data_IF_089262231221
#
_entry.id   IF_089262231221
#
_cell.length_a   1.000
_cell.length_b   1.000
_cell.length_c   1.000
_cell.angle_alpha   90.00
_cell.angle_beta   90.00
_cell.angle_gamma   90.00
#
_symmetry.space_group_name_H-M   'P 1'
#
loop_
_entity.id
_entity.type
_entity.pdbx_description
1 polymer ?
#
# COMPACT_ATOMS: atom_id res chain seq x y z
N UNK A 1 23.63 7.31 -13.76
CA UNK A 1 22.92 6.81 -14.42
C UNK A 1 21.78 6.64 -13.77
N UNK A 2 20.62 7.70 -13.97
CA UNK A 2 19.68 7.85 -13.44
C UNK A 2 18.74 8.18 -13.84
N UNK A 3 17.88 6.69 -14.64
CA UNK A 3 16.45 7.21 -15.36
C UNK A 3 15.97 6.17 -15.32
N UNK A 4 15.79 5.32 -14.90
CA UNK A 4 15.80 3.70 -14.67
C UNK A 4 14.05 3.77 -14.12
N UNK A 5 14.66 4.20 -12.60
CA UNK A 5 13.73 3.85 -11.75
C UNK A 5 12.18 4.62 -11.44
N UNK A 6 12.22 5.64 -11.84
CA UNK A 6 11.06 6.97 -12.65
C UNK A 6 9.82 5.86 -12.93
N UNK A 7 10.29 5.53 -14.72
CA UNK A 7 10.14 4.65 -15.26
C UNK A 7 9.21 3.59 -15.08
N UNK A 8 9.32 2.71 -13.97
CA UNK A 8 9.41 1.52 -13.29
C UNK A 8 8.04 1.74 -12.46
N UNK A 9 7.89 2.85 -11.84
CA UNK A 9 6.91 3.24 -10.72
C UNK A 9 5.98 4.25 -11.77
N UNK A 10 6.31 4.48 -12.88
CA UNK A 10 4.80 5.61 -13.59
C UNK A 10 4.11 4.04 -13.88
N UNK A 11 4.58 3.04 -14.80
CA UNK A 11 4.29 2.08 -15.35
C UNK A 11 3.07 1.08 -14.07
N UNK A 12 3.52 1.01 -12.74
CA UNK A 12 3.14 0.50 -11.76
C UNK A 12 1.86 1.32 -11.46
N UNK A 13 2.17 2.69 -11.50
CA UNK A 13 0.97 3.73 -11.08
C UNK A 13 -0.20 3.85 -12.29
N UNK A 14 0.21 3.78 -13.62
CA UNK A 14 -0.69 3.65 -14.71
C UNK A 14 -1.65 2.42 -14.50
N UNK A 15 -1.48 1.51 -13.73
CA UNK A 15 -2.07 0.29 -13.77
C UNK A 15 -3.25 0.42 -12.11
N UNK A 16 -3.15 1.24 -11.62
CA UNK A 16 -3.49 1.56 -9.92
C UNK A 16 -4.67 2.11 -10.46
N UNK A 17 -6.07 1.97 -9.34
CA UNK A 17 -7.17 3.05 -8.77
C UNK A 17 -6.65 3.10 -7.54
N UNK A 18 -6.47 4.67 -7.47
CA UNK A 18 -6.59 5.09 -5.88
C UNK A 18 -7.56 4.94 -5.57
N UNK A 19 -8.19 4.32 -4.52
CA UNK A 19 -9.68 4.72 -3.33
C UNK A 19 -9.76 5.02 -2.09
N UNK A 20 -10.46 6.67 -1.94
CA UNK A 20 -10.71 7.00 -0.46
C UNK A 20 -12.13 7.09 -0.03
N UNK A 21 -12.54 6.73 1.14
CA UNK A 21 -13.53 6.95 1.49
C UNK A 21 -13.74 7.46 2.56
N UNK A 22 -14.61 8.38 2.84
CA UNK A 22 -15.22 9.01 3.93
C UNK A 22 -16.57 8.47 4.65
N UNK A 23 -16.22 8.00 6.19
CA UNK A 23 -16.91 7.50 6.76
C UNK A 23 -17.40 8.22 7.79
N UNK A 24 -18.86 8.14 8.20
CA UNK A 24 -19.45 8.88 9.56
C UNK A 24 -19.25 8.59 10.66
N UNK A 25 -19.02 9.24 12.02
CA UNK A 25 -18.74 8.64 13.09
C UNK A 25 -19.74 7.64 13.32
N UNK A 26 -19.49 6.62 13.99
CA UNK A 26 -20.07 5.40 15.02
C UNK A 26 -21.01 6.23 15.76
N UNK A 27 -22.24 6.16 16.32
CA UNK A 27 -23.21 6.73 17.10
C UNK A 27 -23.54 6.10 17.94
N UNK A 28 -22.73 4.62 18.46
CA UNK A 28 -22.57 3.48 19.32
C UNK A 28 -21.52 2.60 19.13
N UNK A 29 -21.27 1.84 20.26
CA UNK A 29 -20.13 1.18 19.74
C UNK A 29 -20.25 -0.06 18.90
N UNK A 30 -21.42 -0.79 18.98
CA UNK A 30 -22.11 -1.26 17.54
C UNK A 30 -22.28 -0.97 16.26
N UNK A 31 -22.34 0.82 16.07
CA UNK A 31 -22.40 1.03 14.44
C UNK A 31 -20.84 1.23 14.37
N UNK A 32 -21.12 0.78 12.69
CA UNK A 32 -19.55 0.76 12.21
C UNK A 32 -19.47 2.16 10.96
N UNK A 33 -20.70 3.14 11.44
CA UNK A 33 -20.63 4.11 10.66
C UNK A 33 -21.33 3.55 8.96
N UNK A 34 -21.48 4.36 8.13
CA UNK A 34 -21.40 4.71 6.78
C UNK A 34 -20.56 5.52 5.99
N UNK A 35 -20.50 5.07 4.62
CA UNK A 35 -19.82 5.62 3.36
C UNK A 35 -20.55 6.62 3.27
N UNK A 36 -20.02 7.94 3.59
CA UNK A 36 -20.79 9.12 3.21
C UNK A 36 -20.31 9.72 1.86
N UNK A 37 -18.99 9.71 1.42
CA UNK A 37 -18.16 10.21 0.15
C UNK A 37 -17.09 8.62 -0.37
N UNK A 38 -17.22 8.37 -1.54
CA UNK A 38 -16.26 7.58 -2.45
C UNK A 38 -15.53 8.56 -3.53
N UNK A 39 -14.05 8.54 -3.44
CA UNK A 39 -13.38 9.31 -4.58
C UNK A 39 -12.50 7.87 -5.05
N UNK A 40 -12.42 7.39 -6.50
CA UNK A 40 -11.33 7.12 -7.38
C UNK A 40 -10.51 7.98 -8.11
N UNK A 41 -9.21 7.72 -7.90
CA UNK A 41 -8.13 8.64 -8.66
C UNK A 41 -7.41 7.57 -9.83
N UNK A 42 -7.57 7.18 -10.85
CA UNK A 42 -6.64 6.78 -11.82
C UNK A 42 -5.50 7.07 -12.27
N UNK A 43 -4.56 6.29 -12.00
CA UNK A 43 -2.94 6.45 -12.14
C UNK A 43 -2.57 6.84 -13.51
N UNK A 44 -3.38 6.33 -14.49
CA UNK A 44 -2.95 6.52 -16.03
C UNK A 44 -3.19 7.93 -16.45
N UNK A 45 -4.17 8.47 -16.18
CA UNK A 45 -5.33 9.39 -16.27
C UNK A 45 -4.99 10.67 -15.71
N UNK A 46 -4.85 10.11 -13.89
CA UNK A 46 -4.89 11.12 -13.10
C UNK A 46 -6.66 11.74 -13.15
N UNK A 47 -7.25 10.96 -14.04
CA UNK A 47 -8.72 11.12 -13.57
C UNK A 47 -9.20 11.35 -12.47
N UNK A 48 -10.15 11.86 -11.79
CA UNK A 48 -11.16 11.64 -10.94
C UNK A 48 -12.59 11.26 -10.86
N UNK A 49 -13.17 10.63 -10.08
CA UNK A 49 -14.59 10.07 -9.55
C UNK A 49 -14.85 10.30 -8.33
N UNK A 50 -15.53 11.28 -8.57
CA UNK A 50 -16.13 11.59 -6.78
C UNK A 50 -17.68 11.67 -6.80
N UNK A 51 -18.21 10.95 -5.36
CA UNK A 51 -19.72 10.75 -5.10
C UNK A 51 -19.89 10.75 -3.78
N UNK A 52 -21.06 12.02 -3.59
CA UNK A 52 -21.51 12.01 -2.10
C UNK A 52 -22.57 10.33 -2.03
N UNK A 53 -22.33 9.69 -0.88
CA UNK A 53 -23.36 8.08 -0.78
C UNK A 53 -24.55 8.77 -0.18
N UNK A 54 -26.05 8.52 -0.74
CA UNK A 54 -26.88 9.02 -0.31
C UNK A 54 -27.75 10.63 -0.69
N UNK A 55 -27.02 11.12 -1.78
CA UNK A 55 -27.61 12.27 -2.56
C UNK A 55 -27.99 11.68 -4.13
N UNK A 56 -27.19 10.61 -4.37
CA UNK A 56 -27.67 9.91 -5.89
C UNK A 56 -26.96 8.29 -5.56
N UNK A 57 -27.70 7.51 -6.67
CA UNK A 57 -27.69 6.49 -6.54
C UNK A 57 -26.08 6.03 -7.05
N UNK A 58 -24.76 5.84 -6.14
CA UNK A 58 -23.42 5.28 -6.74
C UNK A 58 -23.70 4.02 -6.71
N UNK A 59 -23.69 3.18 -8.02
CA UNK A 59 -23.92 1.73 -7.71
C UNK A 59 -22.53 0.98 -7.92
N UNK A 60 -22.62 -0.60 -7.93
CA UNK A 60 -20.88 -0.78 -8.40
C UNK A 60 -20.48 -0.87 -9.53
N UNK A 61 -21.32 -1.15 -10.55
CA UNK A 61 -21.25 -0.84 -12.14
C UNK A 61 -20.18 0.71 -11.91
N UNK A 62 -20.88 1.77 -11.47
CA UNK A 62 -20.53 2.99 -11.73
C UNK A 62 -18.65 3.42 -10.89
N UNK A 63 -18.69 2.31 -10.35
CA UNK A 63 -17.19 2.09 -9.31
C UNK A 63 -16.69 1.57 -10.30
N UNK A 64 -16.81 -0.34 -10.95
CA UNK A 64 -16.31 -0.82 -11.68
C UNK A 64 -15.82 -0.26 -12.95
N UNK A 65 -17.14 0.45 -13.81
CA UNK A 65 -16.62 1.11 -14.92
C UNK A 65 -15.92 2.16 -15.53
N UNK A 66 -15.41 2.91 -14.00
CA UNK A 66 -14.75 4.25 -13.56
C UNK A 66 -12.65 3.28 -13.56
N UNK A 67 -12.71 2.72 -12.77
CA UNK A 67 -11.48 1.85 -12.81
C UNK A 67 -11.44 0.75 -13.63
N UNK A 68 -12.13 0.60 -15.21
CA UNK A 68 -11.64 -0.17 -16.08
C UNK A 68 -11.05 -0.44 -16.49
N UNK A 69 -9.65 -1.69 -16.82
CA UNK A 69 -8.51 -1.55 -17.11
C UNK A 69 -7.19 -1.20 -16.44
N UNK A 70 -7.32 -1.02 -15.37
CA UNK A 70 -6.34 -0.90 -13.89
C UNK A 70 -6.65 -2.44 -13.25
N UNK A 71 -5.25 -2.85 -12.92
CA UNK A 71 -5.18 -4.12 -12.14
C UNK A 71 -5.33 -4.50 -11.09
N UNK A 72 -4.51 -3.49 -9.95
CA UNK A 72 -4.60 -2.90 -8.74
C UNK A 72 -5.26 -1.44 -7.80
N UNK A 73 -6.09 -1.75 -6.65
CA UNK A 73 -6.34 -0.74 -6.09
C UNK A 73 -5.30 -0.81 -5.00
N UNK A 74 -5.06 0.72 -4.72
CA UNK A 74 -4.45 1.27 -4.22
C UNK A 74 -5.16 2.25 -3.00
N UNK A 75 -4.76 2.65 -2.42
CA UNK A 75 -4.60 3.60 -0.82
C UNK A 75 -4.68 3.61 0.39
N UNK A 76 -4.55 4.54 1.15
CA UNK A 76 -3.75 4.23 2.43
C UNK A 76 -4.53 3.50 3.57
N UNK A 77 -3.99 2.59 4.22
CA UNK A 77 -4.71 1.54 4.97
C UNK A 77 -6.25 0.90 3.91
N UNK A 78 -5.83 0.73 2.74
CA UNK A 78 -7.05 0.43 2.73
C UNK A 78 -7.71 -1.45 2.67
N UNK A 79 -6.53 -1.73 2.75
CA UNK A 79 -6.92 -3.26 3.13
C UNK A 79 -8.37 -3.21 4.46
N UNK A 80 -7.32 -2.73 5.48
CA UNK A 80 -8.23 -2.81 7.32
C UNK A 80 -9.47 -2.20 7.25
N UNK A 81 -9.50 -0.90 5.75
CA UNK A 81 -10.45 0.31 6.47
C UNK A 81 -11.71 0.01 4.93
N UNK A 82 -10.79 0.69 4.27
CA UNK A 82 -11.97 0.89 2.36
C UNK A 82 -12.16 -0.64 2.08
N UNK A 83 -11.64 -1.32 2.11
CA UNK A 83 -12.37 -2.74 1.40
C UNK A 83 -13.41 -3.53 1.86
N UNK A 84 -13.14 -3.18 3.63
CA UNK A 84 -14.47 -3.99 3.95
C UNK A 84 -16.00 -3.20 4.03
N UNK A 85 -15.68 -1.71 4.03
CA UNK A 85 -16.73 -1.02 3.85
C UNK A 85 -17.29 -0.96 2.14
N UNK A 86 -16.50 -1.23 1.49
CA UNK A 86 -16.70 -1.77 0.32
C UNK A 86 -17.44 -2.97 0.03
N UNK A 87 -17.50 -3.39 0.41
CA UNK A 87 -18.06 -4.88 0.45
C UNK A 87 -19.28 -4.97 1.36
N UNK A 88 -19.37 -4.86 2.19
CA UNK A 88 -20.33 -4.77 3.09
C UNK A 88 -21.21 -3.95 2.05
N UNK A 89 -21.07 -2.67 1.78
CA UNK A 89 -21.84 -1.50 0.93
C UNK A 89 -22.43 -2.14 -0.64
N UNK A 90 -21.64 -2.81 -1.29
CA UNK A 90 -21.09 -2.91 -2.58
C UNK A 90 -20.74 -4.38 -2.87
N UNK A 91 -21.73 -5.76 -2.38
CA UNK A 91 -20.96 -6.58 -1.84
C UNK A 91 -20.67 -7.38 -3.85
N UNK A 92 -21.47 -6.78 -4.47
CA UNK A 92 -21.59 -7.55 -6.28
C UNK A 92 -20.07 -6.82 -6.98
N UNK A 93 -19.49 -5.71 -6.47
CA UNK A 93 -18.58 -4.82 -6.52
C UNK A 93 -16.97 -6.07 -6.71
N UNK A 94 -16.77 -5.82 -7.91
CA UNK A 94 -15.50 -6.91 -8.51
C UNK A 94 -14.53 -6.33 -7.70
N UNK A 95 -13.99 -4.73 -7.42
CA UNK A 95 -12.93 -3.94 -7.59
C UNK A 95 -12.05 -4.48 -5.90
N UNK A 96 -12.99 -5.11 -5.41
CA UNK A 96 -12.48 -4.84 -3.92
C UNK A 96 -11.71 -6.41 -3.68
N UNK A 97 -11.87 -7.06 -4.58
CA UNK A 97 -11.43 -9.05 -5.08
C UNK A 97 -9.38 -8.12 -5.86
N UNK A 98 -9.71 -6.80 -6.33
CA UNK A 98 -8.33 -7.02 -7.04
C UNK A 98 -7.01 -6.91 -5.80
N UNK A 99 -5.70 -6.97 -6.43
CA UNK A 99 -4.58 -7.35 -5.70
C UNK A 99 -4.78 -5.45 -4.86
N UNK A 100 -4.24 -5.60 -3.13
CA UNK A 100 -4.53 -4.14 -2.75
C UNK A 100 -2.90 -3.94 -2.82
N UNK A 101 -2.79 -2.58 -3.07
CA UNK A 101 -1.31 -1.74 -2.91
C UNK A 101 -1.60 -0.80 -1.27
N UNK A 102 -1.82 -1.62 0.13
CA UNK A 102 -1.37 -0.38 1.13
C UNK A 102 0.02 0.19 1.11
N UNK A 103 -0.57 1.39 1.21
CA UNK A 103 0.72 2.63 1.48
C UNK A 103 0.79 2.73 2.99
N UNK A 104 0.10 2.63 4.11
CA UNK A 104 0.39 2.33 5.28
C UNK A 104 1.12 1.00 6.03
N UNK A 105 0.56 0.08 5.10
CA UNK A 105 1.79 -1.46 4.85
C UNK A 105 3.31 -0.56 4.74
N UNK A 106 3.04 -0.29 3.75
CA UNK A 106 4.86 0.41 3.07
C UNK A 106 5.55 0.86 3.46
N UNK A 107 4.94 1.54 4.63
CA UNK A 107 5.15 2.72 4.91
C UNK A 107 6.38 2.64 6.47
N UNK A 108 6.45 1.83 6.91
CA UNK A 108 7.53 1.32 7.88
C UNK A 108 8.47 0.96 7.21
N UNK A 109 8.40 0.25 5.95
CA UNK A 109 9.68 -0.41 5.26
C UNK A 109 10.43 0.62 4.57
N UNK A 110 9.71 1.51 3.64
CA UNK A 110 10.44 3.00 3.42
C UNK A 110 10.52 3.77 4.13
N UNK A 111 10.16 4.33 5.69
CA UNK A 111 10.58 5.09 6.51
C UNK A 111 10.81 4.92 8.33
N UNK A 112 11.34 3.53 8.42
CA UNK A 112 11.56 3.01 9.18
C UNK A 112 11.48 3.85 10.29
N UNK A 113 12.80 4.95 10.44
CA UNK A 113 12.53 5.94 11.53
C UNK A 113 11.69 7.25 12.03
N UNK A 114 10.52 7.13 11.11
CA UNK A 114 9.33 7.83 10.85
C UNK A 114 8.34 7.18 12.16
N UNK A 115 8.21 8.05 12.87
CA UNK A 115 7.44 7.41 14.00
C UNK A 115 5.82 7.69 14.37
N UNK A 116 5.46 8.60 12.76
CA UNK A 116 4.05 8.65 12.07
C UNK A 116 3.78 7.86 10.82
N UNK A 117 3.26 7.10 10.57
CA UNK A 117 2.83 6.63 9.02
C UNK A 117 1.64 7.02 8.75
N UNK A 118 1.19 8.12 9.03
CA UNK A 118 -0.26 8.91 8.76
C UNK A 118 0.16 9.56 7.06
N UNK A 119 -1.22 9.12 6.68
CA UNK A 119 -0.78 10.30 5.70
C UNK A 119 -0.94 11.75 5.94
N UNK A 120 -0.10 12.57 5.24
CA UNK A 120 0.64 13.42 6.00
C UNK A 120 -0.17 14.53 4.54
N UNK A 121 -0.81 15.43 4.72
CA UNK A 121 -1.74 16.06 3.98
C UNK A 121 -0.45 17.41 4.44
N UNK A 122 0.76 17.30 3.62
CA UNK A 122 1.23 18.74 3.57
C UNK A 122 0.56 19.79 2.99
N UNK A 123 0.10 20.01 3.70
CA UNK A 123 -0.34 21.75 3.48
C UNK A 123 0.75 23.03 3.45
N UNK A 124 0.35 23.00 1.70
CA UNK A 124 1.52 23.88 1.42
C UNK A 124 0.92 25.53 1.55
N UNK A 125 0.62 26.15 2.33
CA UNK A 125 1.03 27.63 2.07
C UNK A 125 -0.54 27.82 3.53
N UNK A 126 -0.11 27.80 4.38
CA UNK A 126 -1.13 28.81 5.06
C UNK A 126 -2.64 29.24 5.20
N UNK A 127 -3.11 28.51 4.50
CA UNK A 127 -4.74 28.53 4.12
C UNK A 127 -5.44 27.41 4.15
N UNK A 128 -5.24 27.32 5.73
CA UNK A 128 -6.00 25.93 5.68
C UNK A 128 -7.86 26.42 4.86
N UNK A 129 -8.16 26.14 4.14
CA UNK A 129 -9.79 26.19 3.65
C UNK A 129 -10.50 25.23 4.53
N UNK A 130 -11.47 25.37 4.91
CA UNK A 130 -12.18 24.70 6.09
C UNK A 130 -13.12 24.13 4.84
N UNK A 131 -12.83 22.81 4.87
CA UNK A 131 -13.80 22.00 4.15
C UNK A 131 -13.14 20.83 3.12
N UNK A 132 -12.01 21.33 3.04
CA UNK A 132 -10.88 20.44 2.17
C UNK A 132 -9.82 19.22 3.63
N UNK A 133 -9.99 19.29 4.58
CA UNK A 133 -10.24 18.42 5.77
C UNK A 133 -10.00 17.15 5.20
N UNK A 134 -11.26 16.74 4.66
CA UNK A 134 -12.01 15.45 4.38
C UNK A 134 -12.42 15.23 3.20
N UNK A 135 -11.45 15.39 2.29
CA UNK A 135 -11.38 15.94 0.44
C UNK A 135 -10.93 14.21 0.12
N UNK A 136 -11.67 12.83 -0.41
CA UNK A 136 -11.54 11.69 -0.70
C UNK A 136 -10.64 11.68 -1.76
N UNK A 137 -10.78 12.58 -2.90
CA UNK A 137 -10.39 12.85 -3.84
C UNK A 137 -8.98 13.61 -3.98
N UNK A 138 -8.97 14.14 -2.61
CA UNK A 138 -7.50 14.47 -2.79
C UNK A 138 -6.88 13.74 -2.01
N UNK A 139 -6.75 13.14 -1.10
CA UNK A 139 -6.39 11.49 -0.11
C UNK A 139 -6.14 10.66 -1.21
N UNK A 140 -7.09 10.22 -2.53
CA UNK A 140 -6.72 9.43 -3.07
C UNK A 140 -6.05 9.60 -4.40
N UNK A 141 -5.63 11.17 -4.52
CA UNK A 141 -3.96 11.53 -5.22
C UNK A 141 -3.04 11.46 -4.40
N UNK A 142 -3.08 12.00 -3.38
CA UNK A 142 -2.18 11.87 -2.44
C UNK A 142 -1.41 10.73 -2.28
N UNK A 143 -2.37 9.28 -2.32
CA UNK A 143 -1.80 8.45 -2.26
C UNK A 143 -0.83 8.33 -3.37
N UNK A 144 -1.42 8.33 -4.30
CA UNK A 144 -0.54 8.17 -5.78
C UNK A 144 0.81 8.73 -5.40
N UNK A 145 1.01 10.16 -5.30
CA UNK A 145 2.43 11.01 -4.66
C UNK A 145 2.88 9.85 -3.65
N UNK A 146 2.45 9.63 -2.46
CA UNK A 146 3.12 8.49 -1.41
C UNK A 146 3.75 7.08 -1.79
N UNK A 147 2.68 6.76 -2.46
CA UNK A 147 3.25 5.49 -3.86
C UNK A 147 4.89 5.32 -4.32
N UNK A 148 4.91 6.85 -5.12
CA UNK A 148 6.10 7.04 -5.71
C UNK A 148 6.93 7.23 -4.62
N UNK A 149 7.19 8.03 -3.73
CA UNK A 149 7.50 8.52 -2.61
C UNK A 149 8.23 7.15 -1.83
N UNK A 150 7.17 6.13 -1.47
CA UNK A 150 8.06 5.00 -1.17
C UNK A 150 8.80 3.89 -1.78
N UNK A 151 8.22 4.05 -3.41
CA UNK A 151 8.96 3.59 -4.25
C UNK A 151 10.69 4.22 -4.56
N UNK A 152 10.34 5.58 -4.18
CA UNK A 152 11.95 5.93 -4.51
C UNK A 152 13.06 5.59 -3.18
N UNK A 153 12.46 5.74 -1.89
CA UNK A 153 12.98 5.44 -0.61
C UNK A 153 13.09 4.08 -0.92
N UNK A 154 12.37 3.24 -1.45
CA UNK A 154 12.78 1.74 -1.46
C UNK A 154 14.03 1.14 -2.56
N UNK A 155 14.39 1.94 -3.98
CA UNK A 155 14.88 1.74 -4.66
C UNK A 155 16.26 2.01 -4.19
N UNK A 156 16.45 3.49 -3.32
CA UNK A 156 17.36 4.18 -2.57
C UNK A 156 17.97 2.81 -1.70
N UNK A 157 17.13 2.20 -0.90
CA UNK A 157 17.92 1.32 0.10
C UNK A 157 18.26 -0.20 -0.63
N UNK A 158 17.57 -0.55 -1.97
CA UNK A 158 17.86 -1.48 -2.40
C UNK A 158 19.39 -1.23 -3.36
N UNK A 159 19.72 -0.04 -3.45
CA UNK A 159 21.30 0.19 -4.16
C UNK A 159 22.53 0.27 -2.92
N UNK A 160 21.92 0.47 -1.58
CA UNK A 160 22.39 0.57 -0.51
C UNK A 160 22.62 -1.34 0.29
N UNK A 161 21.63 -1.84 0.14
CA UNK A 161 20.94 -3.44 0.88
C UNK A 161 20.03 -4.01 0.01
N UNK A 162 20.70 -4.76 -0.89
CA UNK A 162 19.85 -5.61 -1.74
C UNK A 162 19.02 -6.78 -0.56
N UNK A 163 20.32 -7.45 0.18
CA UNK A 163 19.36 -8.46 0.38
C UNK A 163 18.30 -7.62 1.79
N UNK A 164 18.19 -6.39 2.07
CA UNK A 164 16.93 -6.39 3.04
C UNK A 164 15.79 -6.64 2.04
N UNK A 165 16.16 -5.48 0.72
CA UNK A 165 14.64 -5.29 0.01
C UNK A 165 14.71 -6.67 -0.16
N UNK A 166 15.32 -7.74 -0.78
CA UNK A 166 14.66 -9.40 -1.14
C UNK A 166 13.67 -9.70 -0.04
N UNK A 167 14.25 -9.62 0.95
CA UNK A 167 13.62 -9.86 2.22
C UNK A 167 12.15 -9.60 2.43
N UNK A 168 12.20 -8.51 2.43
CA UNK A 168 11.51 -7.81 2.31
C UNK A 168 10.20 -8.21 1.49
N UNK A 169 10.84 -7.99 0.09
CA UNK A 169 10.07 -8.67 -0.71
C UNK A 169 9.04 -10.66 -0.76
N UNK A 170 10.10 -10.99 -0.24
CA UNK A 170 9.60 -12.10 -0.02
C UNK A 170 8.08 -12.46 1.55
N UNK A 171 8.85 -11.57 2.54
CA UNK A 171 7.88 -11.37 3.66
C UNK A 171 7.00 -10.54 3.89
N UNK A 172 6.60 -10.02 2.98
CA UNK A 172 5.16 -8.87 3.05
C UNK A 172 4.71 -9.72 1.17
N UNK A 173 5.08 -10.72 1.01
CA UNK A 173 4.34 -11.60 -0.22
C UNK A 173 3.63 -13.13 0.21
N UNK A 174 3.85 -13.39 1.53
CA UNK A 174 3.25 -14.34 1.99
C UNK A 174 2.13 -14.75 2.35
N UNK A 175 1.05 -13.69 2.33
CA UNK A 175 -0.44 -13.55 2.71
C UNK A 175 -0.74 -13.92 1.65
N UNK A 176 -1.91 -14.62 1.16
CA UNK A 176 -3.17 -14.36 0.15
C UNK A 176 -3.36 -12.98 0.05
N UNK A 177 -3.48 -12.89 -1.28
CA UNK A 177 -3.70 -11.42 -2.18
C UNK A 177 -3.06 -10.37 -2.18
N UNK A 178 -1.52 -10.94 -2.01
CA UNK A 178 -0.12 -10.14 -2.20
C UNK A 178 -0.07 -9.64 -3.50
N UNK A 179 -0.75 -9.96 -4.47
CA UNK A 179 -0.16 -9.52 -5.86
C UNK A 179 0.18 -8.22 -5.94
N UNK A 180 -0.36 -6.97 -5.77
CA UNK A 180 -0.28 -5.74 -5.51
C UNK A 180 1.25 -5.53 -4.31
N UNK A 181 1.43 -5.63 -4.00
CA UNK A 181 2.85 -5.80 -2.92
C UNK A 181 3.42 -6.53 -3.92
N UNK A 182 3.38 -7.62 -4.23
CA UNK A 182 4.35 -8.09 -5.43
C UNK A 182 4.74 -7.44 -6.68
N UNK A 183 3.91 -6.82 -7.18
CA UNK A 183 3.65 -6.38 -8.29
C UNK A 183 4.86 -4.66 -8.03
N UNK A 184 4.65 -4.36 -6.91
CA UNK A 184 5.63 -2.92 -5.90
C UNK A 184 6.42 -3.80 -5.96
N UNK A 185 6.96 -4.60 -5.33
CA UNK A 185 8.76 -4.76 -5.10
C UNK A 185 9.00 -5.40 -6.46
N UNK A 186 8.54 -5.96 -7.59
CA UNK A 186 8.80 -6.66 -8.32
C UNK A 186 9.57 -4.89 -9.50
N UNK A 187 8.49 -3.91 -9.08
CA UNK A 187 8.69 -2.87 -9.81
C UNK A 187 10.34 -2.03 -9.40
N UNK A 188 10.30 -2.26 -7.94
CA UNK A 188 11.72 -1.91 -6.99
C UNK A 188 12.53 -2.46 -7.40
N UNK A 189 13.05 -3.94 -7.54
CA UNK A 189 13.67 -4.47 -7.79
C UNK A 189 14.17 -4.68 -9.13
N UNK A 190 13.38 -4.51 -10.13
CA UNK A 190 13.29 -5.09 -11.78
C UNK A 190 13.31 -6.59 -11.78
N UNK A 191 12.97 -7.17 -10.34
CA UNK A 191 12.91 -8.82 -10.68
C UNK A 191 11.93 -9.20 -10.56
N UNK A 192 11.78 -10.70 -10.80
CA UNK A 192 10.27 -11.58 -10.19
C UNK A 192 10.96 -11.40 -8.36
N UNK A 193 9.76 -11.80 -7.85
CA UNK A 193 9.68 -12.65 -6.48
C UNK A 193 10.65 -13.36 -6.07
N UNK A 194 11.86 -12.90 -5.18
CA UNK A 194 12.94 -14.12 -4.50
C UNK A 194 12.15 -15.59 -4.72
N UNK A 195 12.96 -16.78 -4.78
CA UNK A 195 12.65 -17.89 -4.38
C UNK A 195 12.64 -18.30 -2.92
N UNK A 196 12.32 -19.26 -2.39
CA UNK A 196 12.90 -19.62 -0.27
C UNK A 196 13.61 -19.52 -0.38
N UNK A 197 14.85 -20.00 -0.69
CA UNK A 197 15.83 -20.33 -0.65
C UNK A 197 16.92 -18.72 -0.49
N UNK A 198 16.59 -18.17 -1.37
CA UNK A 198 17.11 -16.88 -1.92
C UNK A 198 16.79 -15.28 -0.67
N UNK A 199 15.44 -15.88 -0.18
CA UNK A 199 14.87 -15.01 1.36
C UNK A 199 15.81 -15.57 2.26
N UNK A 200 15.63 -16.48 2.51
CA UNK A 200 15.94 -16.98 3.35
C UNK A 200 17.33 -16.82 3.23
N UNK A 201 18.70 -16.94 3.01
CA UNK A 201 19.90 -16.36 2.56
C UNK A 201 19.90 -14.62 2.64
N UNK A 202 19.14 -14.25 2.40
CA UNK A 202 19.04 -12.99 2.30
C UNK A 202 18.80 -12.20 3.64
N UNK A 203 17.86 -13.09 4.21
CA UNK A 203 17.39 -12.44 5.81
C UNK A 203 18.04 -13.02 6.86
N UNK A 204 18.94 -14.20 6.61
CA UNK A 204 20.02 -14.58 7.70
C UNK A 204 20.70 -13.72 7.56
N UNK A 205 21.49 -12.91 5.97
CA UNK A 205 22.29 -11.99 6.21
C UNK A 205 21.80 -10.76 6.81
N UNK A 206 20.84 -10.35 7.25
CA UNK A 206 20.55 -9.23 7.80
C UNK A 206 20.63 -10.08 9.57
N UNK A 207 19.79 -10.58 10.06
CA UNK A 207 19.92 -11.09 11.37
C UNK A 207 21.10 -11.70 11.70
N UNK A 208 22.29 -11.59 11.02
CA UNK A 208 23.77 -12.32 11.63
C UNK A 208 24.12 -10.99 12.27
N UNK A 209 24.67 -11.13 13.46
CA UNK A 209 25.43 -10.08 14.07
C UNK A 209 24.30 -9.36 14.81
N UNK A 210 22.83 -9.32 14.84
CA UNK A 210 21.88 -8.69 14.89
C UNK A 210 21.04 -9.23 15.57
N UNK A 211 20.74 -10.64 15.94
CA UNK A 211 20.16 -11.58 16.56
C UNK A 211 20.92 -12.48 17.07
N UNK A 212 20.58 -13.49 18.23
CA UNK A 212 21.29 -14.72 18.38
C UNK A 212 21.23 -15.93 17.98
N UNK A 213 22.02 -16.72 17.65
CA UNK A 213 21.94 -18.13 16.68
C UNK A 213 20.65 -18.76 16.87
N UNK A 214 20.43 -18.76 17.63
CA UNK A 214 19.00 -19.68 18.30
C UNK A 214 17.90 -19.39 17.70
N UNK A 215 17.44 -18.03 17.73
CA UNK A 215 16.46 -16.97 16.98
C UNK A 215 16.69 -16.90 15.80
N UNK A 216 17.74 -17.00 15.21
CA UNK A 216 17.62 -17.31 13.51
C UNK A 216 17.52 -18.73 12.95
N UNK A 217 17.95 -19.45 14.37
CA UNK A 217 17.75 -21.16 13.69
C UNK A 217 15.83 -21.45 13.42
N UNK A 218 14.88 -20.74 14.67
CA UNK A 218 13.94 -20.49 15.01
C UNK A 218 13.45 -19.86 13.73
N UNK A 219 13.79 -18.64 13.35
CA UNK A 219 13.08 -18.13 11.96
C UNK A 219 13.73 -19.02 10.90
N UNK A 220 14.45 -19.74 10.29
CA UNK A 220 14.48 -20.59 9.68
C UNK A 220 13.64 -21.90 8.97
N UNK A 221 13.32 -22.21 10.48
CA UNK A 221 12.95 -23.09 10.58
C UNK A 221 10.84 -22.71 10.21
N UNK A 222 10.72 -22.06 10.91
CA UNK A 222 9.42 -21.25 10.25
C UNK A 222 9.35 -20.48 9.29
N UNK A 223 9.86 -20.54 8.36
CA UNK A 223 9.92 -19.27 7.55
C UNK A 223 8.76 -19.10 6.58
N UNK A 224 8.21 -20.27 6.38
CA UNK A 224 7.03 -20.12 5.69
C UNK A 224 5.91 -19.53 6.08
N UNK A 225 6.12 -19.26 7.93
CA UNK A 225 4.76 -18.79 8.35
C UNK A 225 5.54 -17.10 8.49
N UNK A 226 6.64 -16.76 8.31
CA UNK A 226 7.23 -15.71 8.46
C UNK A 226 6.87 -14.64 7.74
N UNK A 227 6.00 -13.26 7.92
CA UNK A 227 5.44 -12.03 7.28
C UNK A 227 5.84 -10.91 7.73
N UNK A 228 4.78 -10.04 7.66
CA UNK A 228 4.63 -8.40 7.63
C UNK A 228 5.72 -7.90 9.25
N UNK A 229 5.96 -9.08 9.98
CA UNK A 229 6.32 -8.28 11.48
C UNK A 229 7.89 -8.79 11.24
N UNK A 230 8.42 -9.91 10.80
CA UNK A 230 9.96 -10.04 10.57
C UNK A 230 10.27 -9.06 9.36
N UNK A 231 9.50 -8.37 8.27
CA UNK A 231 9.57 -7.50 7.58
C UNK A 231 9.85 -6.09 8.37
N UNK A 232 9.15 -5.33 8.99
CA UNK A 232 9.21 -4.37 9.86
C UNK A 232 10.54 -4.85 11.04
N UNK A 233 10.33 -5.50 11.75
CA UNK A 233 11.88 -5.78 12.38
C UNK A 233 13.26 -5.92 11.89
N UNK A 234 13.09 -6.41 10.56
CA UNK A 234 14.62 -5.99 9.65
C UNK A 234 14.62 -4.48 8.89
N UNK A 235 13.65 -3.66 9.02
CA UNK A 235 13.54 -2.60 9.00
C UNK A 235 14.08 -1.41 9.64
N UNK A 236 13.71 -2.11 10.99
CA UNK A 236 13.82 -1.20 11.94
C UNK A 236 15.21 -1.21 12.68
N UNK A 237 15.88 -2.68 12.44
CA UNK A 237 17.48 -2.64 13.14
C UNK A 237 18.48 -2.59 11.68
N UNK A 238 18.18 -2.32 10.62
CA UNK A 238 18.71 -1.54 9.44
C UNK A 238 19.50 -0.26 9.32
#
# INVERSE_FOLDING_TARGET
MVNGGGKLVDALLERCASIDLEVSKPKSPEDKGHIQQLAIVRGDTGLGFKRNIGRGETTAQDIEKFSQGTDFILGHNIIAFDIPYLADKWPECTEQNKPAIDTLRLSPLAFPRNPYHHLVKHYQDSQIIRGQINDPELDARLVLDVLEEQHDAIVKQLEDDHDLVTSWHWLSTTEPNSGGVDAFFTSVRGEQRPNREEAIEATVSKLTGQACNTFIKSIIETFDQASWPLAFALAWIS
#
